data_IF_475964983605
#
_entry.id   IF_475964983605
#
_cell.length_a   1.000
_cell.length_b   1.000
_cell.length_c   1.000
_cell.angle_alpha   90.00
_cell.angle_beta   90.00
_cell.angle_gamma   90.00
#
_symmetry.space_group_name_H-M   'P 1'
#
loop_
_entity.id
_entity.type
_entity.pdbx_description
1 polymer ?
#
# COMPACT_ATOMS: atom_id res chain seq x y z
N UNK A 1 23.63 4.73 12.48
CA UNK A 1 22.70 4.60 11.42
C UNK A 1 22.19 5.81 12.04
N UNK A 2 21.28 6.49 11.41
CA UNK A 2 20.47 7.36 12.19
C UNK A 2 19.40 6.66 13.03
N UNK A 3 18.78 7.50 13.75
CA UNK A 3 18.13 7.02 15.21
C UNK A 3 16.75 6.57 14.69
N UNK A 4 16.37 5.28 15.37
CA UNK A 4 15.05 4.52 14.68
C UNK A 4 13.87 5.57 14.49
N UNK A 5 12.72 5.66 13.93
CA UNK A 5 12.05 6.80 13.03
C UNK A 5 12.49 8.24 12.24
N UNK A 6 14.07 7.67 11.91
CA UNK A 6 14.09 9.41 11.25
C UNK A 6 13.50 9.57 10.11
N UNK A 7 12.90 9.92 9.63
CA UNK A 7 12.50 10.38 7.91
C UNK A 7 13.59 10.53 7.55
N UNK A 8 14.04 9.95 6.48
CA UNK A 8 15.35 9.93 4.94
C UNK A 8 14.55 10.02 3.83
N UNK A 9 13.39 10.31 4.06
CA UNK A 9 12.89 10.38 1.92
C UNK A 9 13.55 10.96 1.05
N UNK A 10 14.20 12.32 1.51
CA UNK A 10 14.75 13.22 0.40
C UNK A 10 16.63 12.45 0.53
N UNK A 11 16.92 12.27 1.43
CA UNK A 11 18.43 11.44 0.84
C UNK A 11 18.26 10.09 0.45
N UNK A 12 17.46 9.23 0.76
CA UNK A 12 16.57 7.90 -0.25
C UNK A 12 16.45 8.71 -1.43
N UNK A 13 16.02 9.84 -1.75
CA UNK A 13 16.16 10.03 -3.39
C UNK A 13 17.38 10.12 -3.79
N UNK A 14 18.11 11.20 -3.33
CA UNK A 14 19.49 11.82 -3.50
C UNK A 14 20.48 10.70 -3.49
N UNK A 15 20.24 9.08 -3.11
CA UNK A 15 21.37 8.23 -2.84
C UNK A 15 20.79 7.00 -4.86
N UNK A 16 19.36 7.25 -4.65
CA UNK A 16 18.96 6.65 -5.60
C UNK A 16 19.65 7.21 -7.76
N UNK A 17 19.24 8.44 -7.29
CA UNK A 17 19.91 9.35 -8.54
C UNK A 17 21.43 9.24 -8.47
N UNK A 18 22.22 8.94 -7.40
CA UNK A 18 23.85 9.14 -7.31
C UNK A 18 24.28 7.49 -7.69
N UNK A 19 23.28 6.68 -7.41
CA UNK A 19 23.24 5.09 -8.08
C UNK A 19 22.85 4.53 -9.58
N UNK A 20 22.48 6.16 -9.81
CA UNK A 20 22.48 5.93 -11.27
C UNK A 20 21.15 5.70 -11.91
N UNK A 21 19.99 5.64 -10.80
CA UNK A 21 18.63 5.41 -11.24
C UNK A 21 18.51 6.95 -12.49
N UNK A 22 17.42 6.60 -13.94
CA UNK A 22 16.82 7.92 -14.22
C UNK A 22 15.88 9.00 -13.72
N UNK A 23 15.20 7.91 -13.24
CA UNK A 23 14.13 8.45 -12.56
C UNK A 23 13.86 7.83 -11.60
N UNK A 24 12.83 8.32 -10.65
CA UNK A 24 12.62 8.12 -8.87
C UNK A 24 11.52 8.58 -8.69
N UNK A 25 10.52 7.63 -8.17
CA UNK A 25 9.24 7.83 -8.00
C UNK A 25 8.69 7.25 -6.60
N UNK A 26 7.84 7.61 -6.12
CA UNK A 26 7.50 6.93 -5.02
C UNK A 26 6.13 6.01 -5.27
N UNK A 27 6.27 5.06 -4.58
CA UNK A 27 5.36 4.26 -4.60
C UNK A 27 3.94 4.84 -3.88
N UNK A 28 4.27 5.60 -3.16
CA UNK A 28 2.96 6.27 -2.18
C UNK A 28 1.97 6.78 -3.09
N UNK A 29 2.28 7.55 -4.32
CA UNK A 29 1.49 7.45 -5.70
C UNK A 29 0.51 6.24 -5.82
N UNK A 30 1.58 5.01 -6.12
CA UNK A 30 0.55 3.98 -6.10
C UNK A 30 -0.32 3.46 -5.26
N UNK A 31 0.11 3.85 -3.88
CA UNK A 31 -0.79 3.46 -2.67
C UNK A 31 -2.04 4.70 -2.68
N UNK A 32 -2.22 6.12 -3.06
CA UNK A 32 -3.08 7.04 -3.32
C UNK A 32 -4.14 5.98 -4.38
N UNK A 33 -3.61 5.38 -5.44
CA UNK A 33 -4.24 4.76 -6.53
C UNK A 33 -4.77 3.72 -6.10
N UNK A 34 -4.33 3.03 -5.12
CA UNK A 34 -5.00 1.72 -4.29
C UNK A 34 -6.09 1.97 -3.88
N UNK A 35 -6.39 3.93 -2.76
CA UNK A 35 -7.29 3.59 -2.47
C UNK A 35 -8.32 4.58 -2.93
N UNK A 36 -7.98 4.92 -4.41
CA UNK A 36 -9.15 5.43 -5.26
C UNK A 36 -9.73 3.92 -5.75
N UNK A 37 -9.38 2.78 -5.76
CA UNK A 37 -10.24 1.57 -6.59
C UNK A 37 -10.24 0.98 -5.36
N UNK A 38 -10.09 0.68 -4.53
CA UNK A 38 -10.39 -0.43 -3.56
C UNK A 38 -11.26 0.32 -2.73
N UNK A 39 -11.69 1.59 -2.20
CA UNK A 39 -12.65 2.49 -1.49
C UNK A 39 -13.83 2.48 -2.38
N UNK A 40 -13.66 2.80 -4.19
CA UNK A 40 -14.90 2.96 -4.88
C UNK A 40 -15.32 1.27 -4.89
N UNK A 41 -14.72 0.10 -5.16
CA UNK A 41 -14.78 -1.43 -5.02
C UNK A 41 -15.41 -1.48 -3.70
N UNK A 42 -14.90 -0.96 -2.19
CA UNK A 42 -15.67 -1.26 -1.49
C UNK A 42 -17.18 -0.56 -1.32
N UNK A 43 -17.29 0.77 -1.59
CA UNK A 43 -18.74 1.11 -1.99
C UNK A 43 -19.74 0.85 -3.17
N UNK A 44 -18.92 0.46 -4.28
CA UNK A 44 -19.86 -0.89 -5.12
C UNK A 44 -20.17 -1.89 -4.58
N UNK A 45 -19.86 -2.90 -3.69
CA UNK A 45 -19.81 -4.25 -3.08
C UNK A 45 -21.30 -3.79 -2.05
N UNK A 46 -20.99 -2.79 -0.81
CA UNK A 46 -21.84 -2.25 -0.29
C UNK A 46 -23.30 -1.92 -0.75
N UNK A 47 -23.55 -1.06 -2.39
CA UNK A 47 -24.43 -0.96 -2.59
C UNK A 47 -25.05 -1.43 -3.30
N UNK A 48 -24.26 -2.76 -3.89
CA UNK A 48 -25.31 -3.84 -5.24
C UNK A 48 -25.28 -5.16 -4.49
N UNK A 49 -24.99 -5.48 -3.54
CA UNK A 49 -24.78 -6.68 -2.58
C UNK A 49 -24.08 -7.84 -3.10
N UNK A 50 -22.34 -6.88 -3.02
CA UNK A 50 -21.64 -7.83 -3.46
C UNK A 50 -20.71 -8.23 -2.40
N UNK A 51 -19.67 -9.62 -2.95
CA UNK A 51 -19.47 -10.10 -2.03
C UNK A 51 -18.68 -9.36 -0.93
N UNK A 52 -18.94 -9.64 0.60
CA UNK A 52 -18.71 -9.15 1.82
C UNK A 52 -18.08 -10.30 3.10
N UNK A 53 -17.23 -9.87 3.99
CA UNK A 53 -16.50 -8.49 4.21
C UNK A 53 -15.57 -8.04 3.00
N UNK A 54 -15.38 -7.11 2.47
CA UNK A 54 -14.31 -7.33 2.14
C UNK A 54 -12.75 -7.20 2.45
N UNK A 55 -12.34 -7.67 1.94
CA UNK A 55 -10.68 -7.73 2.54
C UNK A 55 -9.46 -7.89 1.83
N UNK A 56 -8.46 -6.59 2.09
CA UNK A 56 -7.33 -5.85 1.71
C UNK A 56 -6.56 -6.61 0.78
N UNK A 57 -6.33 -6.62 -0.24
CA UNK A 57 -4.86 -7.40 -0.88
C UNK A 57 -3.73 -6.82 -0.99
N UNK A 58 -3.17 -5.51 -0.79
CA UNK A 58 -1.98 -5.45 -0.66
C UNK A 58 -0.78 -5.58 -0.44
N UNK A 59 -1.04 -6.91 0.83
CA UNK A 59 0.28 -7.66 1.40
C UNK A 59 0.48 -8.98 0.73
N UNK A 60 1.16 -9.57 0.04
CA UNK A 60 1.56 -10.34 -0.78
C UNK A 60 1.39 -11.54 0.28
N UNK A 61 2.25 -11.67 1.12
CA UNK A 61 2.21 -12.52 2.28
C UNK A 61 0.55 -12.80 2.86
N UNK A 62 -0.02 -11.60 2.91
CA UNK A 62 -1.69 -12.47 3.42
C UNK A 62 -1.90 -13.57 2.24
N UNK A 63 -2.23 -12.10 0.90
CA UNK A 63 -2.84 -13.05 -0.38
C UNK A 63 -2.63 -14.45 -0.66
N UNK A 64 -1.30 -14.77 -0.22
CA UNK A 64 -0.65 -15.98 -0.53
C UNK A 64 -1.31 -17.11 0.14
N UNK A 65 -1.13 -16.61 1.74
CA UNK A 65 -2.14 -17.27 2.85
C UNK A 65 -3.62 -17.59 2.75
N UNK A 66 -4.20 -15.95 2.49
CA UNK A 66 -5.65 -16.92 1.51
C UNK A 66 -5.78 -17.51 0.51
N UNK A 67 -5.20 -17.94 -0.30
CA UNK A 67 -5.02 -18.89 -1.16
C UNK A 67 -4.87 -19.90 -1.43
N UNK A 68 -3.88 -20.54 -0.34
CA UNK A 68 -3.79 -21.98 0.33
C UNK A 68 -4.87 -22.06 1.11
N UNK A 69 -4.90 -21.73 2.61
CA UNK A 69 -5.77 -21.71 3.60
C UNK A 69 -7.28 -20.99 3.55
N UNK A 70 -7.60 -20.54 2.77
CA UNK A 70 -9.10 -19.56 2.48
C UNK A 70 -9.11 -19.71 0.99
N UNK A 71 -9.19 -20.79 0.48
CA UNK A 71 -9.73 -20.60 -1.06
C UNK A 71 -10.99 -20.38 -1.37
N UNK A 72 -12.29 -20.34 -0.83
CA UNK A 72 -13.65 -19.88 -0.51
C UNK A 72 -13.61 -18.01 -0.23
N UNK A 73 -12.55 -18.28 0.54
CA UNK A 73 -12.61 -16.55 0.74
C UNK A 73 -12.35 -15.42 0.00
N UNK A 74 -11.10 -15.88 -0.75
CA UNK A 74 -10.98 -15.34 -2.52
C UNK A 74 -11.46 -15.03 -3.19
N UNK A 75 -12.83 -14.41 -3.13
CA UNK A 75 -13.46 -13.76 -3.93
C UNK A 75 -14.00 -12.48 -2.51
N UNK A 76 -13.71 -12.72 -1.50
CA UNK A 76 -13.72 -11.81 -0.77
C UNK A 76 -12.43 -10.34 -0.74
N UNK A 77 -11.73 -11.28 -1.10
CA UNK A 77 -10.32 -10.15 -1.76
C UNK A 77 -10.53 -8.75 -2.57
N UNK A 78 -9.90 -7.59 -2.10
CA UNK A 78 -10.20 -6.70 -3.01
C UNK A 78 -9.32 -7.44 -4.34
N UNK A 79 -10.01 -6.77 -5.72
CA UNK A 79 -9.12 -7.29 -6.97
C UNK A 79 -8.05 -5.85 -7.22
N UNK A 80 -8.44 -4.92 -6.52
CA UNK A 80 -7.02 -4.20 -6.79
C UNK A 80 -5.73 -4.92 -5.96
N UNK A 81 -4.57 -4.35 -7.19
CA UNK A 81 -3.23 -4.30 -7.46
C UNK A 81 -3.09 -3.77 -6.33
N UNK A 82 -1.53 -4.04 -5.74
CA UNK A 82 -0.75 -3.81 -4.64
C UNK A 82 -0.46 -2.24 -5.13
N UNK A 83 -0.16 -1.21 -4.35
CA UNK A 83 0.73 -0.01 -4.60
C UNK A 83 1.69 -0.16 -5.74
N UNK A 84 2.70 -1.05 -5.44
CA UNK A 84 3.59 -1.64 -5.63
C UNK A 84 3.63 -1.80 -7.12
N UNK A 85 2.74 -2.69 -7.59
CA UNK A 85 2.47 -2.80 -8.82
C UNK A 85 1.36 -2.05 -9.71
N UNK A 86 0.52 -1.04 -9.37
CA UNK A 86 -0.29 -0.39 -9.59
C UNK A 86 1.22 1.33 -9.79
N UNK A 87 1.76 1.66 -8.88
CA UNK A 87 2.89 2.14 -9.66
C UNK A 87 3.64 1.60 -11.09
N UNK A 88 3.96 0.02 -10.53
CA UNK A 88 4.99 -0.24 -11.70
C UNK A 88 3.95 0.00 -13.18
N UNK A 89 2.83 -0.56 -12.87
CA UNK A 89 1.55 -0.58 -14.15
C UNK A 89 1.90 0.68 -15.24
N UNK A 90 1.21 1.54 -14.32
CA UNK A 90 1.21 3.28 -14.63
C UNK A 90 2.75 3.56 -15.17
N UNK A 91 3.77 3.44 -14.35
CA UNK A 91 5.20 3.55 -15.11
C UNK A 91 5.14 3.15 -16.73
N UNK A 92 5.05 2.03 -17.19
CA UNK A 92 5.06 1.29 -18.17
C UNK A 92 3.62 1.44 -18.77
N UNK A 93 2.38 1.82 -18.92
CA UNK A 93 1.49 2.67 -19.94
C UNK A 93 1.05 4.05 -19.42
N UNK A 94 1.09 4.69 -18.20
CA UNK A 94 0.58 6.08 -18.79
C UNK A 94 2.14 6.89 -19.08
N UNK A 95 3.00 6.91 -17.56
CA UNK A 95 4.48 7.34 -17.72
C UNK A 95 4.83 7.07 -19.22
N UNK A 96 4.95 5.72 -19.92
CA UNK A 96 5.59 5.71 -20.79
C UNK A 96 4.86 6.14 -22.40
N UNK A 97 3.71 6.29 -21.71
CA UNK A 97 3.15 6.79 -23.44
C UNK A 97 3.38 8.42 -23.31
N UNK A 98 3.30 8.99 -22.40
CA UNK A 98 3.24 10.29 -21.52
C UNK A 98 4.66 10.70 -22.44
N UNK A 99 5.79 10.29 -22.27
CA UNK A 99 7.27 10.89 -22.17
C UNK A 99 7.44 10.13 -23.51
N UNK A 100 6.56 9.36 -24.38
CA UNK A 100 6.92 8.41 -25.80
C UNK A 100 8.06 7.84 -25.64
N UNK A 101 8.18 6.84 -24.43
CA UNK A 101 9.15 5.67 -24.18
C UNK A 101 8.57 4.36 -24.52
N UNK A 102 9.40 4.19 -25.63
CA UNK A 102 8.70 2.24 -25.77
C UNK A 102 8.35 1.55 -24.14
N UNK A 103 7.52 0.92 -23.82
CA UNK A 103 7.92 0.22 -22.27
C UNK A 103 8.88 -0.68 -22.15
N UNK A 104 9.17 -1.43 -23.31
CA UNK A 104 10.64 -2.67 -23.69
C UNK A 104 11.52 -1.95 -22.81
N UNK A 105 11.67 -0.43 -23.02
CA UNK A 105 13.35 -0.10 -22.51
C UNK A 105 12.89 1.02 -21.09
N UNK A 106 11.91 0.24 -20.34
CA UNK A 106 12.01 1.01 -19.05
C UNK A 106 11.89 -0.82 -17.93
N UNK A 107 13.35 -0.40 -17.23
CA UNK A 107 13.29 -1.32 -16.52
C UNK A 107 12.77 -0.54 -14.66
N UNK A 108 11.40 -1.00 -14.46
CA UNK A 108 10.56 -0.85 -13.38
C UNK A 108 11.79 -1.56 -12.34
N UNK A 109 11.97 -0.68 -10.86
CA UNK A 109 12.67 -1.22 -9.56
C UNK A 109 12.15 -0.83 -8.48
N UNK A 110 11.49 -1.71 -7.65
CA UNK A 110 11.08 -1.09 -6.06
C UNK A 110 12.17 -1.52 -5.29
N UNK A 111 11.47 -0.44 -4.06
CA UNK A 111 12.50 -0.62 -2.92
C UNK A 111 11.48 -0.77 -1.33
N UNK A 112 11.33 -1.97 -1.22
CA UNK A 112 10.28 -3.16 -0.07
C UNK A 112 10.85 -3.34 1.21
N UNK A 113 10.07 -2.92 1.94
CA UNK A 113 10.56 -3.59 3.60
C UNK A 113 10.19 -5.05 3.63
N UNK A 114 9.74 -5.47 2.05
CA UNK A 114 8.87 -7.20 2.74
C UNK A 114 9.88 -7.83 1.17
N UNK A 115 10.10 -9.23 1.74
CA UNK A 115 10.51 -10.25 1.02
C UNK A 115 9.40 -10.82 0.01
N UNK A 116 8.26 -10.67 0.45
CA UNK A 116 7.16 -11.34 -0.43
C UNK A 116 6.76 -10.58 -1.47
N UNK A 117 6.97 -9.19 -1.65
CA UNK A 117 6.85 -8.59 -2.80
C UNK A 117 7.71 -8.68 -3.81
N UNK A 118 8.93 -9.74 -3.68
CA UNK A 118 9.26 -10.19 -4.47
C UNK A 118 8.85 -11.54 -5.59
N UNK A 119 8.19 -11.97 -4.77
CA UNK A 119 6.99 -13.20 -5.11
C UNK A 119 5.81 -12.21 -5.90
N UNK A 120 5.39 -11.08 -5.59
CA UNK A 120 4.16 -10.91 -5.92
C UNK A 120 4.51 -9.96 -7.17
N UNK A 121 6.08 -9.82 -7.92
CA UNK A 121 5.96 -9.40 -9.41
C UNK A 121 6.43 -10.52 -10.04
N UNK A 122 6.14 -11.56 -9.81
CA UNK A 122 6.27 -12.79 -10.68
C UNK A 122 4.54 -13.27 -10.51
N UNK A 123 3.46 -13.19 -9.95
CA UNK A 123 2.28 -13.15 -10.20
C UNK A 123 1.71 -12.91 -11.67
N UNK A 124 0.89 -14.11 -12.23
CA UNK A 124 0.23 -14.01 -13.57
C UNK A 124 -0.98 -12.55 -13.18
N UNK A 125 -0.86 -11.85 -14.42
CA UNK A 125 -1.89 -10.69 -14.31
C UNK A 125 -0.98 -9.55 -13.36
N UNK A 126 -0.09 -8.98 -13.55
CA UNK A 126 1.05 -8.26 -12.97
C UNK A 126 1.77 -7.59 -13.71
N UNK A 127 1.09 -7.60 -14.89
CA UNK A 127 2.21 -7.43 -16.19
C UNK A 127 0.69 -6.37 -17.21
N UNK A 128 0.48 -5.26 -16.62
CA UNK A 128 -0.50 -4.17 -17.47
C UNK A 128 -0.29 -3.70 -18.48
N UNK A 129 1.15 -3.49 -19.40
CA UNK A 129 1.81 -3.22 -20.26
C UNK A 129 2.04 -4.31 -21.54
N UNK A 130 1.63 -5.62 -21.05
CA UNK A 130 2.06 -7.58 -21.28
C UNK A 130 3.61 -7.41 -21.04
N UNK A 131 4.09 -6.60 -20.19
CA UNK A 131 5.23 -6.80 -19.70
C UNK A 131 5.02 -6.80 -17.98
N UNK A 132 6.20 -7.11 -17.33
CA UNK A 132 5.76 -7.51 -15.62
C UNK A 132 5.50 -6.05 -15.11
N UNK A 133 4.87 -5.61 -14.14
CA UNK A 133 4.43 -4.02 -13.84
C UNK A 133 5.99 -3.40 -13.15
N UNK A 134 6.80 -4.49 -12.44
CA UNK A 134 8.04 -4.67 -11.53
C UNK A 134 8.85 -5.18 -12.23
N UNK A 135 9.78 -5.15 -12.56
CA UNK A 135 10.95 -6.29 -13.25
C UNK A 135 11.98 -6.67 -11.99
N UNK A 136 12.15 -5.55 -11.11
CA UNK A 136 13.16 -6.16 -9.70
C UNK A 136 12.66 -5.30 -8.62
N UNK A 137 12.34 -6.23 -7.65
CA UNK A 137 12.29 -5.91 -6.00
C UNK A 137 13.20 -6.15 -5.09
N UNK A 138 14.05 -5.27 -4.58
CA UNK A 138 14.67 -5.03 -3.54
C UNK A 138 14.39 -4.53 -2.16
N UNK A 139 15.21 -5.48 -1.35
CA UNK A 139 14.53 -4.80 -0.11
C UNK A 139 15.26 -3.30 0.57
N UNK A 140 14.60 -3.06 1.64
CA UNK A 140 15.29 -1.92 2.06
C UNK A 140 17.10 -2.01 2.40
N UNK A 141 17.31 -3.40 3.21
CA UNK A 141 18.52 -4.05 3.74
C UNK A 141 19.48 -4.24 2.28
N UNK A 142 18.94 -4.29 1.02
CA UNK A 142 19.20 -4.68 -0.21
C UNK A 142 19.86 -3.15 -0.43
N UNK A 143 19.02 -2.42 -0.67
CA UNK A 143 19.36 -1.04 -1.15
C UNK A 143 20.59 -0.18 0.04
N UNK A 144 20.23 -0.53 1.48
CA UNK A 144 21.07 0.04 2.10
C UNK A 144 22.30 -0.76 1.69
N UNK A 145 22.84 -1.87 1.59
CA UNK A 145 24.21 -2.49 1.09
C UNK A 145 24.83 -1.58 -0.44
N UNK A 146 23.38 -1.45 -1.60
CA UNK A 146 24.00 -1.11 -2.32
C UNK A 146 24.65 0.34 -2.03
N UNK A 147 24.09 1.41 -1.67
CA UNK A 147 24.54 2.69 -1.16
C UNK A 147 26.11 2.67 -0.65
N UNK A 148 26.20 1.76 0.39
CA UNK A 148 27.27 2.09 0.85
C UNK A 148 28.49 0.93 0.31
N UNK A 149 27.95 0.07 -0.74
CA UNK A 149 29.29 -0.74 -1.88
C UNK A 149 29.53 0.53 -2.91
N UNK A 150 28.50 1.29 -3.17
CA UNK A 150 28.52 2.48 -3.92
C UNK A 150 29.38 3.73 -3.60
N UNK A 151 30.14 3.31 -2.30
CA UNK A 151 30.93 4.28 -1.42
C UNK A 151 29.73 5.88 -1.02
N UNK A 152 28.74 5.84 -1.11
CA UNK A 152 28.03 7.05 -0.74
C UNK A 152 27.87 7.30 0.99
N UNK A 153 28.30 8.51 1.44
CA UNK A 153 27.58 8.72 2.71
C UNK A 153 26.41 8.86 2.87
N UNK A 154 25.61 7.94 3.64
CA UNK A 154 24.43 8.35 3.10
C UNK A 154 23.92 9.60 4.16
N UNK A 155 24.95 9.48 5.08
CA UNK A 155 24.13 10.52 6.29
C UNK A 155 24.53 12.56 5.58
N UNK A 156 25.40 12.65 5.04
CA UNK A 156 25.73 13.60 4.59
C UNK A 156 25.06 14.20 2.91
N UNK A 157 24.45 13.01 2.82
CA UNK A 157 23.52 13.38 0.97
C UNK A 157 22.68 14.50 1.51
N UNK A 158 22.01 15.25 0.44
CA UNK A 158 21.36 16.43 0.51
C UNK A 158 20.09 15.73 0.27
N UNK A 159 18.91 16.76 0.85
CA UNK A 159 17.47 16.33 0.60
C UNK A 159 17.42 16.17 -0.40
N UNK A 160 16.50 15.73 -1.76
CA UNK A 160 15.95 16.04 -2.72
C UNK A 160 14.92 15.39 -3.27
N UNK A 161 13.95 15.45 -4.40
CA UNK A 161 12.69 15.40 -4.18
C UNK A 161 12.73 14.46 -5.94
N UNK A 162 11.36 13.53 -5.35
CA UNK A 162 10.85 12.41 -6.60
C UNK A 162 10.85 13.26 -7.42
N UNK A 163 10.81 12.24 -8.79
CA UNK A 163 10.18 13.18 -9.91
C UNK A 163 8.88 13.57 -10.24
N UNK A 164 8.69 14.54 -10.52
CA UNK A 164 6.84 15.17 -10.65
C UNK A 164 6.08 14.34 -10.79
N UNK A 165 6.41 13.53 -12.04
CA UNK A 165 5.60 12.51 -12.85
C UNK A 165 4.60 11.72 -12.20
N UNK A 166 5.59 10.38 -10.68
CA UNK A 166 4.61 10.43 -9.87
C UNK A 166 5.59 10.91 -8.34
N UNK A 167 5.80 11.72 -8.39
CA UNK A 167 6.23 12.28 -6.66
C UNK A 167 5.37 12.82 -5.71
N UNK A 168 4.17 13.51 -6.26
CA UNK A 168 3.23 13.91 -5.04
C UNK A 168 2.90 12.68 -4.87
N UNK A 169 2.95 12.42 -3.35
CA UNK A 169 1.77 11.62 -2.87
C UNK A 169 0.75 12.52 -1.53
N UNK A 170 0.07 11.63 -0.80
CA UNK A 170 -0.98 11.96 0.34
C UNK A 170 -0.67 11.29 1.81
N UNK A 171 -0.83 12.44 2.47
CA UNK A 171 -0.93 11.91 3.94
C UNK A 171 -1.51 10.29 4.11
N UNK A 172 -2.55 10.22 3.29
CA UNK A 172 -3.52 9.17 3.03
C UNK A 172 -2.42 7.55 2.91
N UNK A 173 -1.58 8.07 1.80
CA UNK A 173 -0.69 7.31 1.69
C UNK A 173 0.32 6.70 2.07
N UNK A 174 0.91 7.70 2.31
CA UNK A 174 2.09 7.59 3.96
C UNK A 174 2.27 7.02 5.10
N UNK A 175 0.80 6.80 5.52
CA UNK A 175 0.70 5.59 6.44
C UNK A 175 0.32 4.13 6.24
N UNK A 176 0.07 3.88 4.78
CA UNK A 176 0.06 2.33 4.61
C UNK A 176 0.84 1.55 5.18
N UNK A 177 2.14 2.22 5.49
CA UNK A 177 3.22 1.25 5.98
C UNK A 177 3.02 0.54 7.73
N UNK A 178 2.28 1.23 7.90
CA UNK A 178 1.42 1.20 9.82
C UNK A 178 0.34 0.12 9.43
N UNK A 179 0.15 -1.03 10.38
CA UNK A 179 -1.12 -1.77 10.42
C UNK A 179 -2.33 -0.52 10.56
N UNK A 180 -3.59 -0.71 9.88
CA UNK A 180 -4.50 0.13 10.17
C UNK A 180 -3.87 1.24 9.13
N UNK A 181 -3.33 1.40 8.33
CA UNK A 181 -3.34 2.96 7.99
C UNK A 181 -3.92 2.58 6.34
N UNK A 182 -4.27 1.53 6.01
CA UNK A 182 -4.76 0.69 4.20
C UNK A 182 -6.12 1.14 4.75
N UNK A 183 -6.62 0.76 5.81
CA UNK A 183 -8.17 1.01 6.81
C UNK A 183 -8.49 2.12 6.69
N UNK A 184 -7.68 2.96 7.17
CA UNK A 184 -7.78 4.16 7.39
C UNK A 184 -8.09 5.35 6.32
N UNK A 185 -6.96 4.94 5.39
CA UNK A 185 -6.75 5.61 4.29
C UNK A 185 -8.48 5.56 3.08
N UNK A 186 -9.01 4.21 3.34
CA UNK A 186 -10.06 4.20 2.84
C UNK A 186 -11.15 4.59 3.43
N UNK A 187 -10.92 4.86 4.61
CA UNK A 187 -12.45 5.41 5.04
C UNK A 187 -12.28 6.81 4.95
N UNK A 188 -10.96 7.25 4.84
CA UNK A 188 -11.15 8.91 4.61
C UNK A 188 -11.91 9.56 3.18
N UNK A 189 -11.26 8.67 2.00
CA UNK A 189 -12.46 8.53 0.77
C UNK A 189 -13.62 8.19 0.77
N UNK A 190 -13.63 6.85 1.52
CA UNK A 190 -14.65 6.19 1.18
C UNK A 190 -15.85 7.59 1.80
N UNK A 191 -15.77 7.78 3.18
CA UNK A 191 -16.38 9.10 3.69
C UNK A 191 -16.63 10.16 2.88
N UNK A 192 -15.74 11.06 2.22
CA UNK A 192 -16.00 11.65 0.66
C UNK A 192 -17.07 11.63 -0.10
N UNK A 193 -16.44 10.38 -0.61
CA UNK A 193 -17.43 9.50 -2.21
C UNK A 193 -18.94 9.74 -1.72
N UNK A 194 -18.93 8.89 -0.46
CA UNK A 194 -20.29 9.04 -0.23
C UNK A 194 -21.36 9.89 0.28
N UNK A 195 -20.70 10.91 0.89
CA UNK A 195 -21.41 12.00 1.17
C UNK A 195 -21.70 12.99 0.28
N UNK A 196 -20.52 13.30 -0.18
CA UNK A 196 -20.27 13.77 -1.42
C UNK A 196 -20.09 15.42 -1.27
N UNK A 197 -19.47 15.61 0.33
CA UNK A 197 -18.70 16.67 0.32
C UNK A 197 -17.43 15.93 1.27
N UNK A 198 -16.51 17.16 1.48
CA UNK A 198 -15.21 16.91 2.20
C UNK A 198 -15.09 17.13 3.89
N UNK A 199 -14.87 15.82 4.40
CA UNK A 199 -14.78 15.53 6.05
C UNK A 199 -13.91 16.12 6.22
N UNK A 200 -13.80 16.63 7.38
CA UNK A 200 -13.13 17.75 8.84
C UNK A 200 -12.27 16.13 9.50
N UNK A 201 -13.19 15.29 10.37
CA UNK A 201 -12.89 14.79 11.05
C UNK A 201 -11.92 13.06 9.89
N UNK A 202 -10.66 13.18 9.63
CA UNK A 202 -9.81 12.12 8.72
C UNK A 202 -9.37 11.06 9.46
N UNK A 203 -9.14 11.46 10.78
CA UNK A 203 -8.35 10.61 11.84
C UNK A 203 -9.44 9.47 12.89
N UNK A 204 -9.29 8.35 11.65
CA UNK A 204 -9.31 7.08 12.59
C UNK A 204 -9.29 6.37 13.75
N UNK A 205 -8.54 6.82 14.86
CA UNK A 205 -7.58 6.53 15.82
C UNK A 205 -7.73 5.31 16.60
N UNK A 206 -8.49 4.68 16.40
CA UNK A 206 -9.39 3.01 17.11
C UNK A 206 -8.84 1.79 16.50
N UNK A 207 -8.25 2.14 15.22
CA UNK A 207 -7.53 1.17 14.18
C UNK A 207 -6.46 1.25 14.26
N UNK A 208 -5.50 2.03 14.67
CA UNK A 208 -4.15 2.59 14.88
C UNK A 208 -3.60 1.78 16.25
N UNK A 209 -2.14 1.87 15.65
CA UNK A 209 -1.39 1.53 17.25
C UNK A 209 -0.89 -0.36 16.62
N UNK A 210 -0.19 -0.80 17.39
CA UNK A 210 0.74 -1.78 17.25
C UNK A 210 0.36 -3.65 17.74
N UNK A 211 -1.41 -3.35 17.90
CA UNK A 211 -1.94 -4.58 18.69
C UNK A 211 -2.31 -5.18 17.07
N UNK A 212 -2.26 -6.61 17.78
CA UNK A 212 -2.73 -7.52 16.33
C UNK A 212 -3.71 -7.90 16.33
N UNK A 213 -4.49 -7.10 16.65
CA UNK A 213 -6.49 -7.24 16.22
C UNK A 213 -6.74 -6.00 16.90
N UNK A 214 -7.70 -5.03 15.79
CA UNK A 214 -8.52 -3.98 16.40
C UNK A 214 -9.78 -4.12 15.53
N UNK A 215 -10.72 -3.63 16.30
CA UNK A 215 -11.94 -3.12 15.55
C UNK A 215 -12.29 -2.18 15.61
N UNK A 216 -13.57 -1.59 14.92
CA UNK A 216 -14.35 -0.46 15.19
C UNK A 216 -15.72 -0.18 14.42
N UNK A 217 -16.41 0.47 14.95
CA UNK A 217 -17.77 0.76 13.79
C UNK A 217 -17.70 2.56 13.87
N UNK A 218 -17.73 2.57 12.45
CA UNK A 218 -17.40 3.59 12.24
C UNK A 218 -18.77 4.26 11.31
N UNK A 219 -19.43 5.53 11.50
CA UNK A 219 -20.91 5.84 10.78
C UNK A 219 -20.15 6.66 9.41
N UNK A 220 -20.52 6.26 8.78
CA UNK A 220 -20.07 6.78 6.92
C UNK A 220 -21.55 6.79 6.46
N UNK A 221 -21.83 8.38 6.10
CA UNK A 221 -22.96 8.34 5.43
C UNK A 221 -24.48 7.98 5.81
N UNK A 222 -24.22 7.66 7.18
CA UNK A 222 -25.57 7.07 7.86
C UNK A 222 -25.78 5.43 7.49
N UNK A 223 -24.79 5.38 7.47
CA UNK A 223 -24.51 3.82 7.69
C UNK A 223 -23.46 2.86 8.81
N UNK A 224 -23.43 2.61 9.32
CA UNK A 224 -22.72 1.48 10.38
C UNK A 224 -21.70 0.64 9.29
N UNK A 225 -20.64 1.10 9.51
CA UNK A 225 -19.45 0.61 8.87
C UNK A 225 -18.75 -0.08 9.62
N UNK A 226 -18.64 -1.42 10.16
CA UNK A 226 -17.95 -2.35 11.24
C UNK A 226 -16.54 -2.50 10.26
N UNK A 227 -15.35 -2.54 10.69
CA UNK A 227 -14.31 -2.68 10.60
C UNK A 227 -13.41 -3.56 11.52
N UNK A 228 -12.77 -4.41 11.28
CA UNK A 228 -11.37 -5.06 11.48
C UNK A 228 -9.93 -4.92 10.53
N UNK A 229 -8.79 -4.72 11.67
CA UNK A 229 -7.75 -4.79 10.95
C UNK A 229 -6.82 -5.64 12.19
N UNK A 230 -6.13 -6.51 11.46
CA UNK A 230 -5.69 -7.62 11.60
C UNK A 230 -3.60 -7.49 11.00
N UNK A 231 -2.70 -7.85 12.02
CA UNK A 231 -1.25 -7.83 11.67
C UNK A 231 -1.12 -9.20 12.50
N UNK A 232 -0.43 -10.12 11.22
CA UNK A 232 -0.12 -11.34 12.33
C UNK A 232 -1.06 -12.76 11.47
N UNK A 233 -0.11 -13.45 10.52
CA UNK A 233 -1.09 -14.78 10.13
C UNK A 233 -2.01 -15.46 11.07
N UNK A 234 -1.46 -15.44 12.57
CA UNK A 234 -2.23 -15.76 13.97
C UNK A 234 -3.10 -15.59 14.04
N UNK A 235 -3.22 -14.11 13.60
CA UNK A 235 -4.31 -13.58 14.03
C UNK A 235 -5.60 -13.37 13.17
N UNK A 236 -4.75 -13.38 11.61
CA UNK A 236 -5.56 -13.20 10.47
C UNK A 236 -6.25 -14.75 10.60
N UNK A 237 -5.76 -15.73 10.53
CA UNK A 237 -6.36 -17.06 10.56
C UNK A 237 -7.45 -16.88 11.88
N UNK A 238 -7.48 -16.53 12.96
CA UNK A 238 -8.61 -16.45 13.86
C UNK A 238 -9.31 -15.75 13.65
N UNK A 239 -9.47 -14.69 12.79
CA UNK A 239 -10.73 -13.73 12.50
C UNK A 239 -11.09 -14.44 11.31
N UNK A 240 -10.50 -14.72 10.50
CA UNK A 240 -11.60 -15.79 8.92
C UNK A 240 -12.32 -16.87 9.50
N UNK A 241 -11.70 -17.44 10.58
CA UNK A 241 -12.76 -18.76 10.73
C UNK A 241 -14.19 -18.37 11.57
N UNK A 242 -13.87 -16.94 12.26
CA UNK A 242 -14.85 -16.46 12.65
C UNK A 242 -16.32 -15.97 11.41
N UNK A 243 -15.31 -15.51 10.09
CA UNK A 243 -16.02 -14.80 9.12
C UNK A 243 -16.33 -16.58 8.19
N UNK A 244 -15.90 -17.14 8.41
CA UNK A 244 -16.05 -18.60 7.58
C UNK A 244 -17.31 -19.72 8.56
N UNK A 245 -17.42 -19.41 9.68
CA UNK A 245 -18.14 -19.67 10.21
C UNK A 245 -19.74 -18.38 10.91
N UNK A 246 -19.70 -17.83 10.20
CA UNK A 246 -20.78 -16.34 10.28
C UNK A 246 -20.85 -15.70 11.48
N UNK A 247 -19.95 -16.02 12.30
CA UNK A 247 -19.91 -15.22 13.58
C UNK A 247 -19.52 -13.60 14.01
N UNK A 248 -18.75 -13.78 12.63
CA UNK A 248 -18.47 -12.23 12.39
C UNK A 248 -18.52 -11.42 11.35
N UNK A 249 -19.49 -10.07 11.56
CA UNK A 249 -20.31 -9.70 10.93
C UNK A 249 -19.84 -7.92 10.61
N UNK A 250 -18.48 -8.04 10.04
CA UNK A 250 -17.70 -7.09 9.26
C UNK A 250 -17.72 -6.71 7.89
N UNK A 251 -17.57 -5.46 7.56
CA UNK A 251 -18.03 -4.92 6.17
C UNK A 251 -16.74 -4.94 5.45
N UNK A 252 -15.67 -4.45 6.17
CA UNK A 252 -14.61 -4.32 5.48
C UNK A 252 -13.39 -4.87 6.85
N UNK A 253 -12.08 -5.33 6.41
CA UNK A 253 -11.12 -6.13 7.14
C UNK A 253 -9.84 -5.75 6.15
N UNK A 254 -8.79 -5.25 7.05
CA UNK A 254 -7.65 -5.00 7.00
C UNK A 254 -6.38 -6.21 6.87
N UNK A 255 -6.17 -6.96 6.40
CA UNK A 255 -4.82 -7.83 6.80
C UNK A 255 -3.16 -7.49 6.28
N UNK A 256 -2.69 -7.08 7.37
CA UNK A 256 -1.35 -7.61 7.34
C UNK A 256 -0.12 -8.66 7.51
N UNK A 257 0.46 -9.24 6.83
CA UNK A 257 0.68 -10.59 7.38
C UNK A 257 1.77 -10.50 8.28
N UNK A 258 2.79 -9.00 8.09
CA UNK A 258 3.63 -9.04 9.09
C UNK A 258 2.94 -8.14 10.81
N UNK A 259 3.62 -8.59 11.61
CA UNK A 259 3.36 -7.92 13.36
C UNK A 259 3.32 -6.58 13.04
N UNK A 260 1.81 -5.60 13.16
CA UNK A 260 2.98 -4.18 13.33
C UNK A 260 2.99 -4.33 11.87
N UNK A 261 2.23 -4.64 10.59
CA UNK A 261 2.51 -4.12 9.27
C UNK A 261 4.13 -4.07 8.81
N UNK A 262 3.76 -3.41 7.81
CA UNK A 262 4.94 -3.03 7.06
C UNK A 262 6.31 -2.65 7.33
N UNK A 263 5.95 -1.77 7.99
CA UNK A 263 7.41 -1.13 8.55
C UNK A 263 7.90 -1.94 9.50
N UNK A 264 7.47 -2.90 10.22
CA UNK A 264 8.21 -4.68 10.43
C UNK A 264 8.56 -5.45 9.77
N UNK A 265 7.95 -5.45 8.36
CA UNK A 265 8.47 -6.52 7.37
C UNK A 265 9.91 -6.95 7.10
N UNK A 266 9.81 -8.24 6.75
CA UNK A 266 10.84 -9.41 6.81
C UNK A 266 12.34 -8.48 5.89
N UNK A 267 12.06 -7.53 4.96
CA UNK A 267 12.75 -6.90 4.39
C UNK A 267 13.83 -5.44 5.16
N UNK A 268 13.14 -5.08 6.21
CA UNK A 268 13.60 -4.19 7.05
C UNK A 268 15.28 -4.73 7.86
N UNK A 269 15.65 -2.98 8.10
CA UNK A 269 17.10 -3.91 8.72
C UNK A 269 17.19 -4.24 10.16
N UNK A 270 17.78 -5.35 10.16
CA UNK A 270 17.30 -6.33 11.43
C UNK A 270 18.19 -5.22 12.62
N UNK A 271 17.47 -5.34 14.31
CA UNK A 271 17.91 -4.79 14.79
C UNK A 271 18.35 -5.53 16.18
N UNK A 272 19.04 -5.43 17.17
CA UNK A 272 19.77 -5.65 17.97
C UNK A 272 19.21 -6.43 19.17
N UNK A 273 19.10 -7.42 19.66
CA UNK A 273 18.25 -7.58 21.11
C UNK A 273 18.33 -6.39 22.40
N UNK A 274 19.27 -6.02 22.24
CA UNK A 274 19.28 -4.42 22.95
C UNK A 274 18.21 -3.39 22.48
N UNK A 275 18.09 -3.72 20.79
CA UNK A 275 17.01 -2.60 20.68
C UNK A 275 15.96 -3.13 21.12
N UNK A 276 15.24 -4.31 20.89
CA UNK A 276 14.15 -4.78 21.02
C UNK A 276 14.02 -4.96 22.89
N UNK A 277 15.04 -4.68 23.75
CA UNK A 277 14.71 -4.81 24.85
C UNK A 277 14.32 -2.88 24.83
N UNK A 278 14.50 -2.09 24.58
CA UNK A 278 14.59 -0.68 24.98
C UNK A 278 13.48 0.15 24.27
N UNK A 279 13.45 -0.59 22.58
CA UNK A 279 12.46 0.77 21.53
C UNK A 279 11.13 -0.44 21.21
N UNK A 280 10.16 -0.15 21.22
CA UNK A 280 9.09 -0.35 20.42
C UNK A 280 9.53 0.03 18.47
N UNK A 281 10.51 -0.83 18.44
CA UNK A 281 10.49 -0.17 16.90
C UNK A 281 9.32 -0.42 15.67
N UNK A 282 8.37 -1.63 16.61
CA UNK A 282 7.35 -1.15 15.51
C UNK A 282 6.22 0.11 15.50
N UNK A 283 6.24 0.69 16.84
CA UNK A 283 5.33 1.91 16.84
C UNK A 283 6.58 3.24 16.57
N UNK A 284 7.59 3.08 16.72
CA UNK A 284 9.00 4.25 16.55
C UNK A 284 8.62 4.59 14.95
N UNK A 285 9.09 2.95 14.26
CA UNK A 285 8.90 3.35 12.80
C UNK A 285 7.19 3.62 12.03
N UNK A 286 6.35 3.57 12.90
CA UNK A 286 4.86 4.14 12.42
C UNK A 286 4.40 5.11 12.84
N UNK A 287 5.27 5.90 13.95
CA UNK A 287 5.05 7.24 14.57
C UNK A 287 5.30 7.74 13.47
N UNK A 288 6.69 7.93 12.94
CA UNK A 288 7.35 8.58 11.65
C UNK A 288 6.50 8.71 10.69
N UNK A 289 5.76 7.85 10.28
CA UNK A 289 4.76 7.96 9.03
C UNK A 289 3.39 8.60 9.61
N UNK A 290 2.74 8.55 10.54
CA UNK A 290 1.65 9.41 11.41
C UNK A 290 2.28 10.97 11.38
N UNK A 291 3.15 11.34 11.41
CA UNK A 291 4.00 12.43 11.88
C UNK A 291 4.10 12.93 10.84
N UNK A 292 4.44 12.24 9.29
CA UNK A 292 4.37 12.99 8.33
C UNK A 292 3.28 13.19 7.91
N UNK A 293 2.16 12.11 7.71
CA UNK A 293 0.83 12.14 7.11
C UNK A 293 0.40 13.77 8.20
N UNK A 294 0.65 14.14 9.40
CA UNK A 294 -0.10 15.29 10.21
C UNK A 294 0.52 16.14 9.71
N UNK A 295 1.97 16.41 9.18
CA UNK A 295 2.83 17.24 8.29
C UNK A 295 2.06 17.72 6.97
N UNK A 296 1.28 17.01 6.22
CA UNK A 296 1.33 16.82 4.82
C UNK A 296 -0.03 18.20 4.18
N UNK A 297 -0.26 18.50 3.21
CA UNK A 297 -0.95 19.38 3.12
C UNK A 297 -1.76 19.07 2.61
N UNK A 298 -1.65 17.58 1.57
CA UNK A 298 -2.18 16.77 1.31
C UNK A 298 -3.04 15.19 1.98
N UNK A 299 -3.75 15.24 2.36
CA UNK A 299 -4.25 14.07 3.76
C UNK A 299 -5.38 13.01 3.15
N UNK A 300 -5.53 13.31 2.02
CA UNK A 300 -6.80 11.76 1.20
C UNK A 300 -6.24 11.93 -0.05
N UNK A 301 -6.50 10.96 -0.27
CA UNK A 301 -5.66 10.36 -1.81
C UNK A 301 -6.61 10.85 -3.12
N UNK A 302 -7.93 10.86 -2.98
CA UNK A 302 -9.09 11.82 -4.19
C UNK A 302 -8.22 13.26 -4.22
N UNK A 303 -7.45 13.72 -3.33
CA UNK A 303 -7.14 14.89 -3.29
C UNK A 303 -5.91 15.60 -4.32
N UNK A 304 -5.07 14.47 -4.42
CA UNK A 304 -3.55 14.02 -5.07
C UNK A 304 -3.98 14.71 -6.82
N UNK A 305 -3.30 15.74 -6.98
CA UNK A 305 -3.49 16.44 -8.32
C UNK A 305 -2.89 15.60 -9.46
N UNK A 306 -1.97 14.95 -8.74
CA UNK A 306 -1.04 14.13 -9.99
C UNK A 306 -2.15 12.97 -10.51
N UNK A 307 -2.64 12.28 -9.26
CA UNK A 307 -3.79 11.12 -9.49
C UNK A 307 -5.01 11.37 -10.44
N UNK A 308 -5.46 12.67 -9.89
CA UNK A 308 -6.76 13.22 -10.33
C UNK A 308 -6.25 13.40 -12.38
N UNK A 309 -5.22 13.56 -12.93
CA UNK A 309 -4.80 14.13 -13.86
C UNK A 309 -5.10 12.46 -14.34
N UNK A 310 -4.08 11.87 -13.81
CA UNK A 310 -3.92 10.31 -14.67
C UNK A 310 -5.60 9.68 -14.78
N UNK A 311 -6.43 9.97 -13.90
CA UNK A 311 -7.36 9.55 -14.63
C UNK A 311 -8.38 10.14 -15.61
N UNK A 312 -8.78 11.44 -15.37
CA UNK A 312 -8.87 12.54 -16.20
C UNK A 312 -8.04 11.81 -17.84
N UNK A 313 -6.70 12.21 -17.70
CA UNK A 313 -6.33 11.75 -19.29
C UNK A 313 -5.90 10.46 -19.71
N UNK A 314 -6.07 9.64 -18.72
CA UNK A 314 -5.71 7.87 -19.05
C UNK A 314 -6.71 7.22 -18.62
N UNK A 315 -6.60 6.48 -17.29
CA UNK A 315 -7.42 5.60 -17.14
C UNK A 315 -9.42 5.76 -16.55
N UNK A 316 -9.62 6.95 -17.42
CA UNK A 316 -10.97 7.38 -16.94
C UNK A 316 -11.63 7.56 -15.65
N UNK A 317 -12.28 6.85 -15.02
CA UNK A 317 -13.16 7.19 -13.80
C UNK A 317 -12.56 5.77 -12.79
N UNK A 318 -12.46 5.77 -11.32
CA UNK A 318 -11.82 4.68 -10.98
C UNK A 318 -13.26 3.81 -11.00
N UNK A 319 -12.98 2.01 -10.75
CA UNK A 319 -13.61 1.13 -11.36
C UNK A 319 -13.99 0.93 -13.09
N UNK A 320 -13.53 1.97 -13.89
CA UNK A 320 -13.84 1.69 -15.39
C UNK A 320 -13.17 0.48 -15.68
N UNK A 321 -13.46 0.06 -16.67
CA UNK A 321 -13.08 -0.61 -17.82
C UNK A 321 -11.17 -0.57 -18.02
N UNK A 322 -10.57 0.60 -18.06
CA UNK A 322 -9.55 0.71 -18.42
C UNK A 322 -8.83 0.44 -16.81
N UNK A 323 -8.85 0.84 -16.22
CA UNK A 323 -8.65 1.26 -14.44
C UNK A 323 -8.64 -0.62 -13.95
N UNK A 324 -9.49 -0.93 -14.34
CA UNK A 324 -9.20 -2.56 -14.09
C UNK A 324 -9.04 -3.40 -15.02
N UNK A 325 -8.41 -3.08 -16.10
CA UNK A 325 -7.45 -3.61 -16.80
C UNK A 325 -5.83 -3.46 -16.25
N UNK A 326 -5.59 -2.03 -15.82
CA UNK A 326 -4.21 -1.53 -15.69
C UNK A 326 -4.21 -1.84 -13.86
N UNK A 327 -5.05 -1.61 -12.98
CA UNK A 327 -4.46 -1.66 -11.50
C UNK A 327 -5.79 -2.55 -10.77
N UNK A 328 -6.42 -3.45 -11.83
CA UNK A 328 -6.67 -4.75 -11.02
C UNK A 328 -6.52 -6.22 -11.39
N UNK A 329 -6.53 -6.99 -10.31
CA UNK A 329 -5.67 -8.53 -10.56
C UNK A 329 -6.64 -9.26 -10.17
N UNK A 330 -6.22 -10.55 -10.36
CA UNK A 330 -6.94 -12.04 -10.34
C UNK A 330 -6.59 -12.41 -8.97
N UNK A 331 -6.82 -13.72 -8.40
CA UNK A 331 -6.45 -14.40 -7.36
C UNK A 331 -6.80 -15.79 -7.77
N UNK A 332 -5.42 -17.22 -7.57
CA UNK A 332 -6.26 -18.48 -7.13
C UNK A 332 -6.20 -18.85 -6.44
N UNK A 333 -7.22 -20.10 -6.57
CA UNK A 333 -8.27 -21.02 -5.19
C UNK A 333 -6.80 -21.75 -5.61
N UNK A 334 -5.95 -22.15 -4.49
CA UNK A 334 -5.28 -23.08 -3.67
C UNK A 334 -5.22 -24.20 -2.96
N UNK A 335 -5.87 -24.99 -3.42
CA UNK A 335 -6.47 -26.53 -2.60
C UNK A 335 -5.05 -27.14 -2.73
N UNK A 336 -5.41 -28.10 -1.54
CA UNK A 336 -4.44 -29.44 -1.40
C UNK A 336 -5.62 -30.68 -1.59
#
# INVERSE_FOLDING_TARGET
GLPIGTNVEGKMVAALRRLGFDKVFDTDFGADMTIMEEATEFIHRVKNGGTLPMITSCSPGWVKFCEHYYPDLVDNLSTCKSPQNMTGALIKTWYAQKEGIDPNNIVSVSVMPCTAKKFEIKRDDEDAAGLPDVDISITTRELARLIKKAQLNFNRLPEEKFDDAMGVSTGAAVIFGATGGVMEAALRTAADLLTGESQEAIEYTEIRGTEGFKEAVYKVAGMDVKVAVVSGLSNADALLQKVRAGEADYQFIEVMCCPGGCVNGGGQPVQSSVNHSFYDIKKLRAQALYDQDKSMPLRKSHLNPVLQKCYEEFLGEPGSHKAHEILHTSYVKRGY
#
